data_IF_247450404935
#
_entry.id   IF_247450404935
#
_cell.length_a   1.000
_cell.length_b   1.000
_cell.length_c   1.000
_cell.angle_alpha   90.00
_cell.angle_beta   90.00
_cell.angle_gamma   90.00
#
_symmetry.space_group_name_H-M   'P 1'
#
loop_
_entity.id
_entity.type
_entity.pdbx_description
1 polymer ?
#
# COMPACT_ATOMS: atom_id res chain seq x y z
N UNK A 1 -4.35 -32.07 -1.60
CA UNK A 1 -5.53 -30.64 -1.55
C UNK A 1 -4.81 -29.60 -1.35
N UNK A 2 -4.59 -28.28 -1.83
CA UNK A 2 -4.00 -27.36 -1.29
C UNK A 2 -4.12 -27.17 -0.38
N UNK A 3 -3.40 -26.55 0.68
CA UNK A 3 -3.51 -26.17 1.86
C UNK A 3 -3.60 -24.48 1.33
N UNK A 4 -4.96 -24.08 2.64
CA UNK A 4 -4.98 -22.86 1.81
C UNK A 4 -4.24 -21.89 2.83
N UNK A 5 -3.11 -21.69 1.76
CA UNK A 5 -1.82 -20.83 2.22
C UNK A 5 -2.94 -19.39 2.87
N UNK A 6 -2.13 -19.18 4.60
CA UNK A 6 -2.37 -18.03 5.08
C UNK A 6 -1.84 -16.96 4.59
N UNK A 7 -2.86 -15.61 4.28
CA UNK A 7 -2.65 -14.35 3.47
C UNK A 7 -1.99 -13.51 4.90
N UNK A 8 -2.13 -13.99 5.64
CA UNK A 8 -1.35 -13.44 7.21
C UNK A 8 0.04 -13.33 7.03
N UNK A 9 0.54 -14.79 6.96
CA UNK A 9 1.77 -15.28 6.92
C UNK A 9 2.24 -15.00 5.79
N UNK A 10 1.78 -14.72 4.34
CA UNK A 10 2.84 -14.32 3.56
C UNK A 10 2.48 -13.07 3.42
N UNK A 11 1.78 -12.36 3.60
CA UNK A 11 2.15 -10.61 4.14
C UNK A 11 2.71 -10.19 5.34
N UNK A 12 3.20 -11.10 6.05
CA UNK A 12 4.24 -10.47 6.92
C UNK A 12 5.44 -11.30 6.42
N UNK A 13 5.67 -12.47 5.74
CA UNK A 13 6.94 -12.82 4.85
C UNK A 13 7.28 -11.52 4.17
N UNK A 14 6.31 -11.00 3.27
CA UNK A 14 6.49 -9.98 2.41
C UNK A 14 7.24 -8.92 3.01
N UNK A 15 6.76 -8.14 3.88
CA UNK A 15 6.83 -6.84 5.13
C UNK A 15 8.18 -7.14 5.61
N UNK A 16 8.70 -8.46 5.74
CA UNK A 16 10.13 -8.82 6.22
C UNK A 16 10.73 -8.68 5.13
N UNK A 17 10.81 -8.76 4.29
CA UNK A 17 11.60 -9.17 2.86
C UNK A 17 11.59 -7.59 2.90
N UNK A 18 10.95 -7.22 2.59
CA UNK A 18 10.65 -5.04 2.62
C UNK A 18 11.41 -4.57 3.37
N UNK A 19 11.73 -5.43 4.06
CA UNK A 19 12.80 -4.47 5.57
C UNK A 19 11.75 -4.01 7.04
N UNK A 20 10.46 -4.26 6.90
CA UNK A 20 9.63 -3.79 7.75
C UNK A 20 9.69 -4.24 9.09
N UNK A 21 10.12 -4.05 10.16
CA UNK A 21 9.62 -4.46 11.51
C UNK A 21 8.90 -5.01 11.92
N UNK A 22 8.59 -6.05 11.94
CA UNK A 22 6.80 -6.66 12.31
C UNK A 22 6.98 -6.45 14.05
N UNK A 23 7.73 -5.95 14.36
CA UNK A 23 7.38 -6.17 16.26
C UNK A 23 6.96 -4.99 16.98
N UNK A 24 7.87 -3.91 15.68
CA UNK A 24 7.34 -2.32 16.18
C UNK A 24 6.45 -1.86 15.28
N UNK A 25 5.77 -2.61 14.25
CA UNK A 25 4.77 -1.68 12.77
C UNK A 25 3.60 -1.74 14.18
N UNK A 26 3.26 -0.42 12.93
CA UNK A 26 1.61 -0.52 13.48
C UNK A 26 0.63 -1.00 13.25
N UNK A 27 -0.13 -1.25 14.21
CA UNK A 27 -1.41 -2.06 13.69
C UNK A 27 -1.98 -1.66 12.52
N UNK A 28 -2.02 -0.46 11.45
CA UNK A 28 -2.44 0.04 10.34
C UNK A 28 -1.25 -0.70 9.49
N UNK A 29 -0.12 -0.29 9.75
CA UNK A 29 1.21 -1.12 9.00
C UNK A 29 0.76 -2.99 8.78
N UNK A 30 0.48 -3.58 9.69
CA UNK A 30 0.11 -5.12 9.92
C UNK A 30 -0.73 -5.47 9.11
N UNK A 31 -2.06 -4.75 9.11
CA UNK A 31 -2.73 -4.63 8.35
C UNK A 31 -2.99 -4.72 6.63
N UNK A 32 -2.29 -3.35 6.43
CA UNK A 32 -1.99 -3.25 5.09
C UNK A 32 -1.32 -4.35 4.44
N UNK A 33 0.17 -4.97 5.40
CA UNK A 33 0.87 -6.38 4.67
C UNK A 33 -0.52 -7.28 4.70
N UNK A 34 -0.97 -7.76 5.87
CA UNK A 34 -1.97 -8.75 5.92
C UNK A 34 -2.44 -8.80 4.51
N UNK A 35 -3.23 -7.05 3.89
CA UNK A 35 -4.00 -7.33 2.50
C UNK A 35 -3.48 -7.36 1.70
N UNK A 36 -2.39 -6.75 1.62
CA UNK A 36 -1.24 -7.32 0.51
C UNK A 36 -0.58 -8.42 -0.05
N UNK A 37 -0.97 -9.59 1.28
CA UNK A 37 -0.98 -11.14 0.90
C UNK A 37 -1.83 -11.92 0.54
N UNK A 38 -3.28 -11.32 0.78
CA UNK A 38 -4.74 -11.55 0.53
C UNK A 38 -4.93 -11.13 -1.41
N UNK A 39 -4.60 -9.74 -1.75
CA UNK A 39 -4.47 -9.58 -2.66
C UNK A 39 -3.13 -10.27 -3.67
N UNK A 40 -2.09 -10.88 -2.99
CA UNK A 40 -1.06 -11.63 -3.85
C UNK A 40 -1.58 -12.85 -4.32
N UNK A 41 -2.43 -13.63 -3.36
CA UNK A 41 -2.54 -14.69 -3.65
C UNK A 41 -4.42 -14.79 -4.38
N UNK A 42 -5.03 -13.94 -4.60
CA UNK A 42 -5.91 -13.20 -5.84
C UNK A 42 -5.27 -12.80 -7.16
N UNK A 43 -4.07 -12.54 -7.03
CA UNK A 43 -3.35 -12.35 -8.54
C UNK A 43 -2.88 -13.71 -8.72
N UNK A 44 -2.40 -14.48 -7.84
CA UNK A 44 -1.95 -15.84 -8.28
C UNK A 44 -3.13 -16.71 -8.82
N UNK A 45 -4.45 -16.39 -8.51
CA UNK A 45 -5.22 -17.51 -9.27
C UNK A 45 -6.06 -16.61 -10.36
N UNK A 46 -5.10 -15.56 -10.93
CA UNK A 46 -5.89 -14.64 -12.34
C UNK A 46 -7.04 -13.37 -11.69
N UNK A 47 -7.43 -13.61 -10.70
CA UNK A 47 -8.29 -12.52 -10.27
C UNK A 47 -7.83 -11.25 -9.97
N UNK A 48 -7.37 -10.26 -10.66
CA UNK A 48 -7.23 -8.93 -10.28
C UNK A 48 -8.27 -8.17 -9.61
N UNK A 49 -9.12 -8.50 -10.49
CA UNK A 49 -10.57 -7.57 -9.61
C UNK A 49 -10.71 -7.68 -8.32
N UNK A 50 -10.60 -8.90 -7.47
CA UNK A 50 -10.42 -9.22 -6.24
C UNK A 50 -9.36 -8.55 -5.12
N UNK A 51 -7.79 -9.11 -5.95
CA UNK A 51 -6.73 -8.03 -5.72
C UNK A 51 -6.99 -6.68 -5.22
N UNK A 52 -7.92 -6.01 -6.70
CA UNK A 52 -7.64 -4.40 -6.71
C UNK A 52 -8.65 -3.75 -5.04
N UNK A 53 -9.93 -4.95 -4.82
CA UNK A 53 -11.02 -4.75 -3.73
C UNK A 53 -10.71 -4.97 -2.34
N UNK A 54 -9.37 -5.77 -2.42
CA UNK A 54 -8.85 -6.14 -1.40
C UNK A 54 -7.51 -5.09 -0.60
N UNK A 55 -6.95 -4.30 -2.00
CA UNK A 55 -5.83 -3.10 -1.85
C UNK A 55 -7.21 -1.88 -1.50
N UNK A 56 -8.01 -1.82 -1.99
CA UNK A 56 -8.90 0.04 -2.16
C UNK A 56 -9.07 0.41 -0.75
N UNK A 57 -8.88 -0.07 0.46
CA UNK A 57 -8.60 0.92 1.34
C UNK A 57 -7.47 1.03 1.69
N UNK A 58 -6.84 0.44 1.31
CA UNK A 58 -5.24 0.75 1.54
C UNK A 58 -4.34 2.06 -0.13
N UNK A 59 -4.92 1.95 -0.53
CA UNK A 59 -4.78 2.99 -1.77
C UNK A 59 -4.67 3.65 -1.24
N UNK A 60 -3.12 5.26 -1.47
CA UNK A 60 -3.87 6.99 -1.33
C UNK A 60 -4.60 7.46 -1.90
N UNK A 61 -5.78 7.54 -1.53
CA UNK A 61 -6.69 7.92 -1.74
C UNK A 61 -6.20 9.14 -3.21
N UNK A 62 -6.21 8.96 -4.45
CA UNK A 62 -6.25 10.40 -5.27
C UNK A 62 -6.62 11.49 -4.90
N UNK A 63 -6.67 11.99 -4.40
CA UNK A 63 -7.09 13.62 -3.84
C UNK A 63 -6.72 14.25 -5.02
N UNK A 64 -7.67 14.74 -5.98
CA UNK A 64 -7.76 15.97 -6.80
C UNK A 64 -6.69 17.30 -5.86
N UNK A 65 -5.75 17.76 -6.49
CA UNK A 65 -5.34 19.00 -5.95
C UNK A 65 -6.64 20.21 -6.28
N UNK A 66 -7.17 20.38 -5.63
CA UNK A 66 -8.64 21.88 -5.59
C UNK A 66 -8.60 22.18 -4.08
N UNK A 67 -7.69 22.64 -3.61
CA UNK A 67 -7.87 23.39 -2.33
C UNK A 67 -7.79 22.56 -1.40
N UNK A 68 -6.48 22.15 -0.71
CA UNK A 68 -6.04 21.20 0.15
C UNK A 68 -5.33 22.44 1.34
N UNK A 69 -4.42 23.40 1.08
CA UNK A 69 -4.48 24.44 1.65
C UNK A 69 -2.71 24.17 1.96
N UNK A 70 -2.12 22.87 1.58
CA UNK A 70 -0.79 22.52 2.12
C UNK A 70 0.18 23.69 1.68
N UNK A 71 1.07 23.75 2.56
CA UNK A 71 2.13 24.79 2.99
C UNK A 71 3.00 24.23 2.96
N UNK A 72 3.36 22.46 3.03
CA UNK A 72 4.60 22.21 3.58
C UNK A 72 5.09 21.25 1.93
N UNK A 73 6.40 21.95 1.59
CA UNK A 73 7.15 21.75 0.34
C UNK A 73 7.41 20.28 -0.06
N UNK A 74 7.44 19.47 1.30
CA UNK A 74 8.08 17.69 1.73
C UNK A 74 6.79 17.11 0.85
N UNK A 75 5.20 17.64 0.29
CA UNK A 75 4.24 17.10 0.24
C UNK A 75 3.97 17.35 -1.24
N UNK A 76 3.75 16.03 -1.85
CA UNK A 76 3.53 16.67 -3.37
C UNK A 76 1.79 15.81 -3.64
N UNK A 77 1.03 16.87 -4.15
CA UNK A 77 -0.52 16.71 -4.76
C UNK A 77 -0.10 16.18 -6.17
N UNK A 78 -1.18 14.96 -5.85
CA UNK A 78 -1.14 14.45 -7.85
C UNK A 78 -2.23 15.41 -8.56
N UNK A 79 -2.15 16.75 -8.64
CA UNK A 79 -2.51 17.79 -9.55
C UNK A 79 -2.18 19.24 -9.02
N UNK A 80 -1.33 19.47 -8.30
CA UNK A 80 -0.14 20.91 -9.06
C UNK A 80 0.67 20.07 -9.62
N UNK A 81 0.53 20.74 -10.75
CA UNK A 81 1.82 20.10 -11.79
C UNK A 81 3.07 20.92 -11.75
N UNK A 82 3.99 21.09 -10.54
CA UNK A 82 5.08 22.36 -10.25
C UNK A 82 6.05 21.28 -10.16
N UNK A 83 7.05 21.31 -10.81
CA UNK A 83 8.68 20.92 -10.33
C UNK A 83 9.23 21.85 -9.73
N UNK A 84 9.86 21.45 -8.21
CA UNK A 84 10.47 22.23 -7.76
C UNK A 84 12.11 21.69 -7.56
N UNK A 85 12.81 21.98 -8.58
CA UNK A 85 13.82 21.37 -9.14
C UNK A 85 14.82 20.47 -8.22
N UNK A 86 15.88 20.13 -8.10
CA UNK A 86 16.90 19.16 -7.48
C UNK A 86 17.58 20.30 -6.37
N UNK A 87 17.74 20.39 -4.98
CA UNK A 87 18.64 21.16 -4.63
C UNK A 87 19.75 20.84 -5.11
N UNK A 88 20.56 21.66 -5.42
CA UNK A 88 22.03 21.68 -5.73
C UNK A 88 23.23 22.61 -4.59
#
# INVERSE_FOLDING_TARGET
MAEAIDHRKVGRQLASIEGVNLESASAATLRLWDARGLALMALARGDKAEAEKVMRPFKPATRMCGGCGETDPSKRCLGCLHDFGEPR
#
